data_IF_648081197609
#
_entry.id   IF_648081197609
#
_cell.length_a   1.000
_cell.length_b   1.000
_cell.length_c   1.000
_cell.angle_alpha   90.00
_cell.angle_beta   90.00
_cell.angle_gamma   90.00
#
_symmetry.space_group_name_H-M   'P 1'
#
loop_
_entity.id
_entity.type
_entity.pdbx_description
1 polymer ?
#
# COMPACT_ATOMS: atom_id res chain seq x y z
N UNK A 1 8.44 -26.77 -11.92
CA UNK A 1 8.42 -26.19 -10.96
C UNK A 1 7.23 -25.89 -9.98
N UNK A 2 6.21 -26.85 -9.45
CA UNK A 2 6.46 -27.05 -8.19
C UNK A 2 5.37 -26.23 -7.03
N UNK A 3 4.24 -26.39 -7.38
CA UNK A 3 3.30 -25.97 -6.66
C UNK A 3 2.91 -25.67 -5.27
N UNK A 4 4.11 -26.42 -4.82
CA UNK A 4 4.34 -26.30 -3.23
C UNK A 4 5.60 -25.39 -2.35
N UNK A 5 6.18 -24.80 -3.75
CA UNK A 5 6.90 -23.85 -3.34
C UNK A 5 6.47 -22.79 -3.23
N UNK A 6 5.62 -22.54 -4.20
CA UNK A 6 4.44 -21.42 -4.44
C UNK A 6 3.33 -20.95 -2.94
N UNK A 7 3.12 -21.93 -2.78
CA UNK A 7 2.30 -22.15 -1.12
C UNK A 7 3.38 -21.75 0.05
N UNK A 8 4.20 -22.73 0.35
CA UNK A 8 5.34 -22.16 0.90
C UNK A 8 5.81 -20.41 1.46
N UNK A 9 5.89 -20.05 -0.08
CA UNK A 9 6.25 -18.77 -0.18
C UNK A 9 5.49 -17.83 0.42
N UNK A 10 3.62 -18.39 0.01
CA UNK A 10 2.91 -17.52 0.54
C UNK A 10 2.55 -18.20 2.25
N UNK A 11 3.15 -18.66 2.64
CA UNK A 11 2.78 -18.97 4.25
C UNK A 11 3.41 -17.94 4.65
N UNK A 12 4.62 -18.09 4.02
CA UNK A 12 6.09 -17.14 4.63
C UNK A 12 5.50 -16.37 4.71
N UNK A 13 5.01 -14.90 3.47
CA UNK A 13 4.71 -13.79 3.41
C UNK A 13 3.49 -13.41 4.21
N UNK A 14 2.71 -14.63 4.15
CA UNK A 14 1.48 -13.91 5.39
C UNK A 14 1.89 -14.33 7.01
N UNK A 15 2.83 -14.91 6.92
CA UNK A 15 3.49 -14.58 8.45
C UNK A 15 4.11 -13.40 8.80
N UNK A 16 4.94 -13.10 7.84
CA UNK A 16 5.32 -11.40 8.05
C UNK A 16 4.41 -10.38 7.66
N UNK A 17 3.19 -10.63 6.97
CA UNK A 17 2.34 -9.82 7.59
C UNK A 17 1.64 -9.64 8.61
N UNK A 18 1.39 -10.67 9.67
CA UNK A 18 0.98 -11.23 10.65
C UNK A 18 2.07 -10.27 11.70
N UNK A 19 2.96 -10.24 11.83
CA UNK A 19 4.17 -9.49 12.64
C UNK A 19 3.96 -8.17 12.32
N UNK A 20 3.28 -7.24 11.18
CA UNK A 20 3.21 -5.75 10.77
C UNK A 20 3.71 -5.60 9.91
N UNK A 21 4.72 -6.55 9.20
CA UNK A 21 5.26 -6.35 8.06
C UNK A 21 4.30 -6.05 6.72
N UNK A 22 4.75 -5.06 5.70
CA UNK A 22 4.64 -5.06 4.90
C UNK A 22 5.14 -5.78 3.83
N UNK A 23 4.43 -6.84 2.88
CA UNK A 23 5.12 -7.52 2.05
C UNK A 23 3.99 -7.30 0.85
N UNK A 24 3.36 -6.01 0.63
CA UNK A 24 2.50 -6.26 -0.28
C UNK A 24 2.82 -4.31 -0.56
N UNK A 25 3.56 -4.19 -1.77
CA UNK A 25 3.60 -2.34 -1.87
C UNK A 25 2.05 -1.78 -2.22
N UNK A 26 2.16 -0.63 -1.60
CA UNK A 26 0.46 -0.21 -1.21
C UNK A 26 -0.45 -1.07 -0.38
N UNK A 27 -0.06 -1.83 0.06
CA UNK A 27 -0.95 -3.17 1.26
C UNK A 27 -0.96 -2.76 2.32
N UNK A 28 0.14 -1.69 2.94
CA UNK A 28 0.32 -1.22 4.38
C UNK A 28 -1.20 -1.26 5.49
N UNK A 29 -0.82 -1.90 6.62
CA UNK A 29 -1.97 -2.07 7.54
C UNK A 29 -3.07 -3.31 7.65
N UNK A 30 -2.76 -4.16 6.77
CA UNK A 30 -3.20 -5.47 6.41
C UNK A 30 -2.20 -6.29 7.21
N UNK A 31 -2.62 -7.64 8.08
CA UNK A 31 -2.19 -8.43 8.57
C UNK A 31 -2.32 -9.59 8.29
N UNK A 32 -2.41 -9.67 7.23
CA UNK A 32 -1.94 -10.82 6.18
C UNK A 32 -1.71 -10.62 4.79
N UNK A 33 -1.31 -11.80 4.12
CA UNK A 33 -0.94 -11.48 2.33
C UNK A 33 -2.23 -10.93 1.82
N UNK A 34 -3.55 -11.64 1.77
CA UNK A 34 -4.90 -11.18 1.29
C UNK A 34 -5.49 -9.89 1.38
N UNK A 35 -4.82 -9.77 2.94
CA UNK A 35 -5.34 -8.48 3.17
C UNK A 35 -4.97 -7.14 2.64
N UNK A 36 -3.26 -7.64 2.68
CA UNK A 36 -2.72 -6.35 2.14
C UNK A 36 -2.90 -6.21 0.14
N UNK A 37 -3.17 -7.40 -0.38
CA UNK A 37 -3.64 -7.58 -1.47
C UNK A 37 -4.62 -6.86 -1.89
N UNK A 38 -5.62 -6.73 -1.37
CA UNK A 38 -6.97 -6.11 -0.99
C UNK A 38 -7.03 -4.65 -0.53
N UNK A 39 -5.94 -4.28 0.34
CA UNK A 39 -5.84 -3.23 0.34
C UNK A 39 -5.35 -2.23 -0.74
N UNK A 40 -4.21 -2.93 -1.54
CA UNK A 40 -3.00 -2.33 -2.03
C UNK A 40 -4.07 -1.88 -3.70
N UNK A 41 -4.96 -3.18 -4.05
CA UNK A 41 -6.13 -3.19 -5.11
C UNK A 41 -6.75 -1.90 -4.69
N UNK A 42 -7.72 -1.98 -3.59
CA UNK A 42 -8.32 -1.35 -3.48
C UNK A 42 -8.05 0.43 -3.46
N UNK A 43 -6.65 0.44 -3.14
CA UNK A 43 -6.17 1.96 -3.23
C UNK A 43 -5.78 2.39 -4.80
N UNK A 44 -5.30 1.28 -5.31
CA UNK A 44 -5.20 1.46 -6.85
C UNK A 44 -6.53 2.09 -7.74
N UNK A 45 -7.09 1.13 -7.20
CA UNK A 45 -8.80 1.41 -8.17
C UNK A 45 -9.14 2.76 -7.66
N UNK A 46 -8.99 3.47 -6.46
CA UNK A 46 -9.89 4.70 -5.70
C UNK A 46 -8.83 5.74 -5.81
N UNK A 47 -7.48 5.61 -6.23
CA UNK A 47 -6.73 6.24 -7.20
C UNK A 47 -6.85 7.01 -8.72
N UNK A 48 -7.62 5.48 -9.82
CA UNK A 48 -7.59 5.76 -10.99
C UNK A 48 -9.17 6.19 -10.88
N UNK A 49 -9.58 6.23 -10.35
CA UNK A 49 -11.66 6.67 -10.13
C UNK A 49 -11.22 8.61 -9.45
N UNK A 50 -10.35 8.72 -8.66
CA UNK A 50 -9.81 10.64 -8.20
C UNK A 50 -9.61 10.94 -9.32
N UNK A 51 -8.60 10.19 -10.31
CA UNK A 51 -7.82 10.63 -11.00
C UNK A 51 -8.76 10.94 -12.48
N UNK A 52 -9.76 9.86 -12.75
CA UNK A 52 -10.63 10.52 -13.33
C UNK A 52 -11.57 11.70 -13.41
N UNK A 53 -11.99 12.00 -12.08
CA UNK A 53 -12.87 12.71 -11.50
C UNK A 53 -11.84 14.29 -11.70
N UNK A 54 -10.75 14.20 -11.53
CA UNK A 54 -10.01 15.32 -11.58
C UNK A 54 -8.95 15.73 -12.47
N UNK A 55 -8.87 14.97 -13.10
CA UNK A 55 -8.02 14.80 -14.08
C UNK A 55 -6.72 14.65 -14.03
N UNK A 56 -5.86 14.43 -15.29
CA UNK A 56 -4.08 14.40 -14.44
C UNK A 56 -3.60 15.25 -14.26
N UNK A 57 -3.58 16.69 -13.85
CA UNK A 57 -3.16 18.04 -13.62
C UNK A 57 -3.26 17.75 -11.81
N UNK A 58 -5.07 17.81 -12.00
CA UNK A 58 -5.89 17.96 -10.51
C UNK A 58 -5.04 16.20 -9.88
N UNK A 59 -4.59 15.26 -10.31
CA UNK A 59 -4.48 14.17 -9.25
C UNK A 59 -2.81 14.77 -9.21
N UNK A 60 -2.01 15.48 -10.08
CA UNK A 60 -1.16 15.69 -9.89
C UNK A 60 -0.78 16.47 -8.55
N UNK A 61 -1.63 17.35 -8.85
CA UNK A 61 -1.36 18.21 -7.15
C UNK A 61 -1.77 17.97 -5.74
N UNK A 62 -2.63 17.16 -6.10
CA UNK A 62 -3.04 16.50 -4.65
C UNK A 62 -2.25 15.98 -4.62
N UNK A 63 -1.41 14.63 -4.91
CA UNK A 63 0.05 14.10 -4.87
C UNK A 63 0.99 14.61 -4.27
N UNK A 64 1.02 15.66 -5.05
CA UNK A 64 2.74 16.50 -4.41
C UNK A 64 2.20 17.04 -2.75
N UNK A 65 0.88 17.33 -2.88
CA UNK A 65 0.38 17.98 -1.30
C UNK A 65 0.89 17.03 -0.19
N UNK A 66 0.14 15.98 -0.34
CA UNK A 66 -0.22 14.87 -0.32
C UNK A 66 1.36 14.52 0.79
N UNK A 67 2.59 14.47 -0.19
CA UNK A 67 3.44 14.47 -0.38
C UNK A 67 4.16 15.35 0.60
N UNK A 68 4.46 16.58 0.37
CA UNK A 68 4.52 17.32 1.49
C UNK A 68 4.11 17.69 2.81
N UNK A 69 2.55 17.12 2.97
CA UNK A 69 1.80 17.01 4.45
C UNK A 69 3.03 15.82 5.09
N UNK A 70 3.17 14.78 4.47
CA UNK A 70 3.92 13.22 5.26
C UNK A 70 5.28 14.13 5.31
N UNK A 71 6.22 14.91 4.74
CA UNK A 71 7.97 15.60 5.21
C UNK A 71 7.38 15.98 6.17
N UNK A 72 6.29 17.23 6.54
CA UNK A 72 5.99 18.09 7.13
C UNK A 72 5.72 17.35 9.04
N UNK A 73 4.95 16.17 8.89
CA UNK A 73 4.68 15.89 10.01
C UNK A 73 5.85 14.20 10.37
N UNK A 74 6.78 14.43 9.60
CA UNK A 74 7.97 13.04 9.60
C UNK A 74 8.92 14.20 10.74
N UNK A 75 8.91 15.10 10.49
CA UNK A 75 9.69 16.16 11.11
C UNK A 75 9.17 16.42 13.10
N UNK A 76 8.44 16.04 13.12
CA UNK A 76 7.64 17.02 14.46
C UNK A 76 7.39 15.57 15.37
N UNK A 77 7.19 14.65 15.27
CA UNK A 77 7.19 13.49 15.90
C UNK A 77 8.27 11.96 15.79
N UNK A 78 9.34 12.69 16.13
CA UNK A 78 10.42 11.49 17.18
C UNK A 78 11.35 12.23 18.03
N UNK A 79 10.67 13.00 19.29
CA UNK A 79 11.81 13.35 20.17
C UNK A 79 11.14 12.83 21.10
#
# INVERSE_FOLDING_TARGET
MSSGQQQQNREELDARARQGETVVPGGTGGKSLEAQEHLAEGRSRGGQTRKEQLGTKGFQQMGRKGGLSTMDQSGRERA
#
